data_IF_540377886525
#
_entry.id   IF_540377886525
#
_cell.length_a   1.000
_cell.length_b   1.000
_cell.length_c   1.000
_cell.angle_alpha   90.00
_cell.angle_beta   90.00
_cell.angle_gamma   90.00
#
_symmetry.space_group_name_H-M   'P 1'
#
loop_
_entity.id
_entity.type
_entity.pdbx_description
1 polymer ?
#
# COMPACT_ATOMS: atom_id res chain seq x y z
N UNK A 1 65.42 52.02 -5.15
CA UNK A 1 66.13 51.52 -6.53
C UNK A 1 65.71 50.63 -6.80
N UNK A 2 65.30 49.92 -8.11
CA UNK A 2 64.67 49.15 -8.98
C UNK A 2 64.60 47.63 -8.31
N UNK A 3 63.79 46.51 -8.63
CA UNK A 3 62.80 46.47 -10.31
C UNK A 3 62.99 44.57 -9.85
N UNK A 4 61.75 44.15 -9.80
CA UNK A 4 61.07 43.70 -10.79
C UNK A 4 61.28 42.47 -11.59
N UNK A 5 59.93 41.24 -11.62
CA UNK A 5 59.92 40.21 -12.55
C UNK A 5 60.47 39.11 -12.67
N UNK A 6 59.59 38.12 -12.93
CA UNK A 6 59.17 36.65 -13.76
C UNK A 6 58.38 35.60 -12.82
N UNK A 7 57.35 35.47 -12.73
CA UNK A 7 56.50 35.35 -14.19
C UNK A 7 57.37 34.05 -15.42
N UNK A 8 56.61 32.80 -15.25
CA UNK A 8 56.54 31.95 -16.14
C UNK A 8 55.71 30.54 -15.75
N UNK A 9 55.15 29.74 -16.65
CA UNK A 9 54.53 28.34 -16.60
C UNK A 9 53.71 27.99 -16.23
N UNK A 10 52.44 27.01 -16.91
CA UNK A 10 50.87 26.75 -15.72
C UNK A 10 50.03 27.72 -16.71
N UNK A 11 49.98 27.40 -17.83
CA UNK A 11 48.93 27.90 -18.89
C UNK A 11 48.87 26.83 -19.85
N UNK A 12 48.56 25.74 -20.08
CA UNK A 12 48.96 24.65 -21.24
C UNK A 12 48.08 23.75 -21.36
N UNK A 13 46.86 23.50 -20.57
CA UNK A 13 45.86 22.76 -20.63
C UNK A 13 44.23 22.76 -21.25
N UNK A 14 43.68 24.36 -21.59
CA UNK A 14 42.73 24.21 -21.87
C UNK A 14 42.69 24.52 -23.47
N UNK A 15 43.11 24.47 -24.13
CA UNK A 15 42.59 24.27 -25.50
C UNK A 15 42.29 23.71 -26.57
N UNK A 16 41.75 22.04 -25.42
CA UNK A 16 41.27 21.23 -26.62
C UNK A 16 39.59 20.56 -26.47
N UNK A 17 38.69 21.58 -26.59
CA UNK A 17 37.66 21.63 -26.61
C UNK A 17 37.28 23.18 -27.60
N UNK A 18 37.69 23.41 -28.62
CA UNK A 18 36.75 23.86 -29.73
C UNK A 18 37.15 23.11 -31.37
N UNK A 19 36.49 22.27 -31.98
CA UNK A 19 36.23 22.20 -33.52
C UNK A 19 35.26 21.58 -33.94
N UNK A 20 33.86 21.88 -34.21
CA UNK A 20 33.47 21.22 -34.99
C UNK A 20 33.49 21.63 -36.43
N UNK A 21 32.78 21.85 -37.35
CA UNK A 21 32.18 20.57 -37.89
C UNK A 21 32.27 19.83 -39.34
N UNK A 22 31.54 20.24 -40.48
CA UNK A 22 30.22 19.58 -40.89
C UNK A 22 30.04 18.53 -41.59
N UNK A 23 28.22 17.56 -41.44
CA UNK A 23 27.28 17.22 -42.15
C UNK A 23 27.29 15.87 -42.72
N UNK A 24 26.41 15.02 -42.30
CA UNK A 24 25.70 14.52 -43.63
C UNK A 24 24.33 13.73 -43.20
N UNK A 25 23.03 13.59 -43.45
CA UNK A 25 22.07 12.84 -43.72
C UNK A 25 21.31 12.26 -42.24
N UNK A 26 20.05 12.94 -41.94
CA UNK A 26 18.70 12.79 -42.52
C UNK A 26 18.27 10.91 -42.30
N UNK A 27 17.36 10.97 -41.09
CA UNK A 27 16.81 9.62 -41.04
C UNK A 27 15.26 10.07 -40.61
N UNK A 28 14.29 10.43 -40.91
CA UNK A 28 13.22 10.33 -40.68
C UNK A 28 12.12 9.08 -39.54
N UNK A 29 11.80 9.42 -38.01
CA UNK A 29 10.87 8.31 -38.56
C UNK A 29 9.74 7.92 -39.27
N UNK A 30 9.53 7.23 -40.02
CA UNK A 30 8.11 6.51 -40.44
C UNK A 30 7.29 6.42 -39.68
N UNK A 31 6.16 7.13 -39.78
CA UNK A 31 4.61 6.84 -39.04
C UNK A 31 4.45 5.75 -39.25
N UNK A 32 3.73 4.17 -38.00
CA UNK A 32 3.36 3.41 -38.65
C UNK A 32 1.89 3.75 -38.74
N UNK A 33 0.94 2.97 -40.39
CA UNK A 33 -0.21 2.97 -40.82
C UNK A 33 -1.38 2.86 -39.42
N UNK A 34 -2.11 3.54 -39.99
CA UNK A 34 -3.50 3.54 -39.43
C UNK A 34 -3.95 2.04 -40.25
N UNK A 35 -4.27 1.18 -39.01
CA UNK A 35 -5.32 0.29 -39.77
C UNK A 35 -6.51 0.09 -38.86
N UNK A 36 -7.53 0.38 -39.60
CA UNK A 36 -8.94 0.25 -39.20
C UNK A 36 -9.42 -1.49 -38.98
N UNK A 37 -9.19 -1.55 -37.81
CA UNK A 37 -9.94 -2.88 -37.43
C UNK A 37 -10.26 -3.27 -36.11
N UNK A 38 -11.34 -3.08 -35.31
CA UNK A 38 -11.24 -2.97 -33.95
C UNK A 38 -13.07 -2.71 -33.42
N UNK A 39 -14.03 -3.10 -34.67
CA UNK A 39 -14.99 -2.56 -33.88
C UNK A 39 -15.64 -3.98 -33.62
N UNK A 40 -15.03 -4.92 -32.52
CA UNK A 40 -15.80 -6.21 -31.81
C UNK A 40 -15.59 -5.79 -29.92
N UNK A 41 -14.30 -5.03 -29.57
CA UNK A 41 -14.47 -5.52 -27.99
C UNK A 41 -14.37 -3.97 -26.97
N UNK A 42 -15.93 -3.43 -27.42
CA UNK A 42 -16.02 -2.43 -26.86
C UNK A 42 -17.26 -2.47 -25.80
N UNK A 43 -18.25 -3.60 -26.46
CA UNK A 43 -19.83 -3.99 -25.32
C UNK A 43 -19.31 -4.72 -23.90
N UNK A 44 -18.22 -5.32 -23.69
CA UNK A 44 -17.99 -5.59 -22.77
C UNK A 44 -17.55 -5.26 -21.36
N UNK A 45 -16.98 -4.09 -21.85
CA UNK A 45 -17.03 -2.82 -20.66
C UNK A 45 -17.55 -2.19 -19.89
N UNK A 46 -19.06 -2.33 -20.93
CA UNK A 46 -20.19 -1.22 -20.86
C UNK A 46 -20.74 -1.36 -19.46
N UNK A 47 -20.76 -2.79 -19.43
CA UNK A 47 -22.13 -3.72 -18.46
C UNK A 47 -21.46 -3.72 -17.25
N UNK A 48 -20.42 -3.72 -16.93
CA UNK A 48 -19.26 -3.31 -16.02
C UNK A 48 -19.15 -2.24 -15.24
N UNK A 49 -18.64 -1.34 -16.77
CA UNK A 49 -18.76 0.29 -16.24
C UNK A 49 -20.33 0.73 -15.90
N UNK A 50 -21.38 0.59 -16.42
CA UNK A 50 -22.64 0.43 -15.96
C UNK A 50 -22.62 -0.02 -14.51
N UNK A 51 -22.36 -1.07 -14.38
CA UNK A 51 -21.99 -1.49 -13.08
C UNK A 51 -21.40 -0.90 -11.71
N UNK A 52 -20.04 -0.54 -12.25
CA UNK A 52 -19.63 0.03 -11.34
C UNK A 52 -19.83 1.19 -11.00
N UNK A 53 -20.55 2.09 -12.11
CA UNK A 53 -21.26 3.48 -11.87
C UNK A 53 -22.33 3.17 -10.79
N UNK A 54 -23.44 2.09 -11.23
CA UNK A 54 -24.58 1.97 -10.13
C UNK A 54 -23.82 1.93 -8.93
N UNK A 55 -23.03 1.26 -8.62
CA UNK A 55 -22.32 1.12 -7.05
C UNK A 55 -21.17 2.44 -6.57
N UNK A 56 -20.82 3.08 -7.67
CA UNK A 56 -20.03 4.48 -7.16
C UNK A 56 -21.29 5.49 -7.13
N UNK A 57 -22.47 5.27 -7.08
CA UNK A 57 -23.29 6.17 -7.06
C UNK A 57 -24.37 5.90 -6.00
N UNK A 58 -23.64 4.50 -5.42
CA UNK A 58 -24.51 4.63 -3.83
C UNK A 58 -23.48 5.30 -2.72
N UNK A 59 -22.03 5.42 -2.86
CA UNK A 59 -21.10 5.93 -2.03
C UNK A 59 -21.10 7.33 -1.86
N UNK A 60 -21.28 8.42 -3.12
CA UNK A 60 -21.43 9.56 -3.71
C UNK A 60 -22.59 9.90 -2.98
N UNK A 61 -23.80 9.19 -2.77
CA UNK A 61 -25.21 9.35 -2.12
C UNK A 61 -24.94 9.35 -0.90
N UNK A 62 -23.96 8.79 -0.35
CA UNK A 62 -23.90 8.68 1.48
C UNK A 62 -23.15 9.87 1.70
N UNK A 63 -22.27 9.88 1.01
CA UNK A 63 -21.48 11.76 1.39
C UNK A 63 -22.33 12.56 1.09
N UNK A 64 -23.26 12.48 0.33
CA UNK A 64 -24.19 13.63 0.15
C UNK A 64 -25.19 14.32 1.09
N UNK A 65 -25.59 12.71 2.07
CA UNK A 65 -26.73 12.88 2.50
C UNK A 65 -25.90 13.01 3.96
N UNK A 66 -24.39 12.85 3.96
CA UNK A 66 -23.75 13.62 5.25
C UNK A 66 -24.00 14.86 5.39
N UNK A 67 -23.46 15.75 4.23
CA UNK A 67 -22.99 16.54 4.00
C UNK A 67 -24.55 17.91 4.06
N UNK A 68 -25.75 17.02 3.71
CA UNK A 68 -26.95 17.51 3.72
C UNK A 68 -27.59 17.74 4.98
N UNK A 69 -27.19 17.47 6.21
CA UNK A 69 -27.73 17.04 7.83
C UNK A 69 -27.19 18.71 8.48
N UNK A 70 -26.04 19.98 7.33
CA UNK A 70 -25.46 21.14 8.12
C UNK A 70 -26.37 22.19 7.33
N UNK A 71 -27.04 22.20 6.62
CA UNK A 71 -27.78 23.67 5.74
C UNK A 71 -29.29 23.81 6.52
N UNK A 72 -29.60 23.93 7.34
CA UNK A 72 -31.08 24.78 7.30
C UNK A 72 -30.69 26.52 7.34
N UNK A 73 -31.24 26.45 5.88
CA UNK A 73 -31.97 27.97 5.87
C UNK A 73 -32.87 27.63 4.64
N UNK A 74 -34.19 28.20 4.27
CA UNK A 74 -34.97 27.80 2.92
C UNK A 74 -34.59 28.81 2.18
N UNK A 75 -34.44 28.54 0.97
CA UNK A 75 -35.55 29.32 -0.67
C UNK A 75 -35.00 28.68 -1.65
N UNK A 76 -35.43 27.41 -2.50
CA UNK A 76 -35.65 27.79 -3.80
C UNK A 76 -36.67 26.56 -4.21
N UNK A 77 -38.02 26.89 -4.06
CA UNK A 77 -39.02 26.20 -4.96
C UNK A 77 -38.36 25.75 -6.27
N UNK A 78 -37.49 26.34 -6.96
CA UNK A 78 -37.00 26.34 -8.08
C UNK A 78 -36.19 24.83 -8.51
N UNK A 79 -35.58 23.93 -7.07
CA UNK A 79 -34.77 23.09 -7.75
C UNK A 79 -35.58 21.56 -7.41
N UNK A 80 -37.03 21.62 -6.83
CA UNK A 80 -37.92 20.79 -7.25
C UNK A 80 -38.55 20.64 -8.83
N UNK A 81 -38.42 21.57 -9.05
CA UNK A 81 -39.31 21.68 -10.70
C UNK A 81 -38.36 21.08 -11.72
N UNK A 82 -37.08 21.42 -11.51
CA UNK A 82 -35.69 20.95 -12.79
C UNK A 82 -35.77 19.49 -11.93
N UNK A 83 -35.79 18.92 -10.64
CA UNK A 83 -36.00 17.29 -10.38
C UNK A 83 -36.64 16.40 -11.15
N UNK A 84 -38.03 16.80 -10.79
CA UNK A 84 -39.45 16.37 -11.82
C UNK A 84 -39.16 16.46 -13.04
N UNK A 85 -38.44 17.43 -13.95
CA UNK A 85 -38.45 17.41 -14.98
C UNK A 85 -37.38 16.39 -15.61
N UNK A 86 -36.15 16.03 -14.93
CA UNK A 86 -34.80 15.41 -15.24
C UNK A 86 -35.63 13.89 -14.99
N UNK A 87 -36.34 13.55 -13.58
CA UNK A 87 -36.99 11.99 -13.72
C UNK A 87 -37.81 11.83 -14.79
N UNK A 88 -38.78 12.65 -15.03
CA UNK A 88 -39.58 12.08 -16.58
C UNK A 88 -38.77 12.13 -17.61
N UNK A 89 -37.57 12.94 -17.91
CA UNK A 89 -36.95 12.48 -19.01
C UNK A 89 -36.09 11.29 -18.91
N UNK A 90 -36.09 10.54 -17.63
CA UNK A 90 -34.92 9.37 -17.56
C UNK A 90 -36.08 8.31 -17.75
N UNK A 91 -37.27 8.55 -16.78
CA UNK A 91 -38.34 7.20 -17.22
C UNK A 91 -38.35 7.13 -18.90
N UNK A 92 -38.23 8.37 -19.21
CA UNK A 92 -39.28 7.84 -21.10
C UNK A 92 -37.90 7.61 -22.09
N UNK A 93 -37.02 7.66 -21.57
CA UNK A 93 -35.75 6.94 -22.60
C UNK A 93 -35.64 5.14 -21.81
N UNK A 94 -36.41 4.68 -20.95
CA UNK A 94 -36.42 3.40 -20.86
C UNK A 94 -37.54 2.43 -21.39
N UNK A 95 -38.42 3.12 -22.20
CA UNK A 95 -40.13 2.30 -22.72
C UNK A 95 -40.04 2.89 -23.67
N UNK A 96 -38.90 2.41 -24.82
CA UNK A 96 -39.31 2.14 -26.29
C UNK A 96 -38.30 1.75 -26.89
N UNK A 97 -37.79 0.08 -26.63
CA UNK A 97 -37.35 -0.88 -27.38
C UNK A 97 -38.34 -2.28 -27.17
N UNK A 98 -39.18 -2.46 -27.12
CA UNK A 98 -40.24 -3.83 -27.49
C UNK A 98 -40.48 -3.80 -29.05
N UNK A 99 -38.99 -3.99 -29.53
CA UNK A 99 -39.28 -4.51 -31.01
C UNK A 99 -39.77 -5.85 -30.85
N UNK A 100 -40.84 -6.31 -31.12
CA UNK A 100 -41.30 -7.96 -31.09
C UNK A 100 -40.10 -8.57 -32.48
N UNK A 101 -38.92 -8.78 -31.27
CA UNK A 101 -37.54 -10.09 -31.86
C UNK A 101 -38.94 -11.46 -32.13
N UNK A 102 -39.34 -11.71 -33.37
CA UNK A 102 -39.48 -12.80 -33.84
C UNK A 102 -38.60 -13.88 -34.12
N UNK A 103 -38.12 -14.19 -32.20
CA UNK A 103 -36.58 -14.62 -31.88
C UNK A 103 -37.53 -16.29 -32.42
N UNK A 104 -36.32 -17.05 -33.69
CA UNK A 104 -36.24 -18.04 -33.90
C UNK A 104 -36.14 -18.71 -32.80
N UNK A 105 -36.04 -20.40 -32.67
CA UNK A 105 -35.95 -21.25 -31.59
C UNK A 105 -34.43 -20.99 -31.41
N UNK A 106 -33.11 -20.30 -32.20
CA UNK A 106 -32.18 -20.01 -32.08
C UNK A 106 -31.85 -19.28 -30.64
N UNK A 107 -32.74 -17.99 -30.96
CA UNK A 107 -32.46 -16.90 -30.11
C UNK A 107 -33.25 -17.07 -28.61
N UNK A 108 -34.54 -17.85 -28.68
CA UNK A 108 -34.47 -18.45 -27.62
C UNK A 108 -33.68 -19.37 -26.56
N UNK A 109 -33.14 -20.10 -27.19
CA UNK A 109 -31.77 -21.20 -27.06
C UNK A 109 -30.61 -19.93 -26.31
N UNK A 110 -30.33 -18.90 -26.82
CA UNK A 110 -29.23 -17.69 -26.74
C UNK A 110 -29.91 -16.87 -25.18
N UNK A 111 -30.91 -16.87 -25.24
CA UNK A 111 -31.13 -15.79 -24.35
C UNK A 111 -31.39 -17.05 -23.03
N UNK A 112 -31.80 -17.96 -23.31
CA UNK A 112 -31.81 -18.93 -22.47
C UNK A 112 -30.50 -19.43 -21.50
N UNK A 113 -29.78 -19.17 -22.06
CA UNK A 113 -28.32 -19.71 -22.06
C UNK A 113 -27.42 -18.35 -21.17
N UNK A 114 -27.94 -17.14 -21.53
CA UNK A 114 -27.10 -15.85 -21.40
C UNK A 114 -27.81 -15.99 -19.50
N UNK A 115 -29.24 -16.11 -19.80
CA UNK A 115 -29.79 -15.93 -17.91
C UNK A 115 -29.16 -17.36 -17.11
N UNK A 116 -28.97 -18.70 -17.70
CA UNK A 116 -27.86 -19.15 -17.39
C UNK A 116 -26.97 -19.36 -16.73
N UNK A 117 -26.20 -18.72 -17.63
CA UNK A 117 -24.68 -18.05 -17.08
C UNK A 117 -24.45 -16.73 -16.23
N UNK A 118 -25.61 -15.81 -15.96
CA UNK A 118 -26.03 -15.18 -15.09
C UNK A 118 -26.33 -15.78 -13.99
N UNK A 119 -27.45 -16.43 -13.78
CA UNK A 119 -27.60 -16.86 -12.27
C UNK A 119 -26.62 -17.93 -12.08
N UNK A 120 -25.86 -18.70 -12.46
CA UNK A 120 -24.92 -19.24 -12.41
C UNK A 120 -23.79 -18.61 -11.63
N UNK A 121 -23.56 -17.38 -12.38
CA UNK A 121 -21.86 -16.35 -11.68
C UNK A 121 -22.20 -15.29 -10.67
N UNK A 122 -23.70 -15.27 -10.58
CA UNK A 122 -24.26 -14.13 -9.80
C UNK A 122 -23.93 -14.68 -7.97
N UNK A 123 -24.24 -15.81 -7.89
CA UNK A 123 -23.89 -15.92 -6.61
C UNK A 123 -22.44 -15.79 -6.44
N UNK A 124 -21.61 -16.59 -7.01
CA UNK A 124 -20.02 -16.44 -7.21
C UNK A 124 -19.75 -15.12 -7.09
N UNK A 125 -20.18 -14.57 -8.09
CA UNK A 125 -19.46 -13.07 -7.95
C UNK A 125 -20.19 -12.55 -6.32
N UNK A 126 -21.31 -12.67 -5.70
CA UNK A 126 -21.31 -12.03 -4.40
C UNK A 126 -21.09 -12.16 -3.39
N UNK A 127 -20.36 -13.62 -3.17
CA UNK A 127 -19.41 -14.27 -2.36
C UNK A 127 -17.62 -13.82 -2.42
N UNK A 128 -17.90 -13.05 -3.50
CA UNK A 128 -16.56 -12.65 -4.06
C UNK A 128 -16.43 -11.37 -3.92
N UNK A 129 -17.52 -10.57 -3.56
CA UNK A 129 -17.36 -9.10 -3.13
C UNK A 129 -17.53 -8.56 -2.20
N UNK A 130 -18.48 -10.12 -1.20
CA UNK A 130 -18.25 -9.40 0.13
C UNK A 130 -17.34 -9.98 1.02
N UNK A 131 -16.51 -9.12 1.61
CA UNK A 131 -15.94 -10.11 2.46
C UNK A 131 -15.58 -9.20 4.04
N UNK A 132 -15.60 -10.23 5.22
CA UNK A 132 -15.74 -9.76 6.60
C UNK A 132 -14.41 -9.24 7.01
N UNK A 133 -13.97 -8.77 8.05
CA UNK A 133 -12.65 -8.27 8.40
C UNK A 133 -13.40 -8.92 10.20
N UNK A 134 -12.22 -9.22 10.80
CA UNK A 134 -12.47 -9.62 12.18
C UNK A 134 -12.19 -8.17 13.37
N UNK A 135 -12.59 -8.20 14.53
CA UNK A 135 -12.20 -6.95 15.28
C UNK A 135 -10.85 -6.76 15.33
N UNK A 136 -10.37 -8.02 15.72
CA UNK A 136 -8.51 -7.45 15.75
C UNK A 136 -7.59 -7.06 14.53
N UNK A 137 -8.13 -7.38 13.36
CA UNK A 137 -7.97 -6.60 12.23
C UNK A 137 -8.32 -5.90 11.43
N UNK A 138 -7.39 -4.70 10.89
CA UNK A 138 -7.51 -3.58 9.88
C UNK A 138 -7.42 -4.03 8.52
N UNK A 139 -8.41 -3.60 7.46
CA UNK A 139 -7.96 -3.67 6.05
C UNK A 139 -7.46 -2.70 5.82
N UNK A 140 -6.34 -2.37 4.84
CA UNK A 140 -6.16 -1.51 4.07
C UNK A 140 -6.58 -1.53 2.70
N UNK A 141 -7.44 -0.50 2.08
CA UNK A 141 -7.78 -0.95 0.82
C UNK A 141 -7.10 0.11 -0.13
N UNK A 142 -6.71 -0.57 -1.16
CA UNK A 142 -6.10 0.14 -2.30
C UNK A 142 -7.03 0.23 -3.84
N UNK A 143 -7.34 1.30 -3.99
CA UNK A 143 -8.19 1.54 -5.15
C UNK A 143 -7.25 1.72 -6.62
N UNK A 144 -6.89 1.52 -7.48
CA UNK A 144 -5.91 1.63 -8.78
C UNK A 144 -4.73 2.41 -8.16
N UNK A 145 -4.18 1.56 -7.33
CA UNK A 145 -2.89 2.12 -6.14
C UNK A 145 -3.09 3.66 -5.39
N UNK A 146 -4.36 4.28 -5.33
CA UNK A 146 -4.75 5.00 -4.03
C UNK A 146 -5.07 4.48 -3.19
N UNK A 147 -4.72 4.97 -1.73
CA UNK A 147 -5.40 4.43 -0.73
C UNK A 147 -6.51 4.87 -0.66
N UNK A 148 -7.66 4.20 0.08
CA UNK A 148 -8.91 4.90 0.25
C UNK A 148 -9.51 4.78 1.63
N UNK A 149 -9.68 6.41 2.03
CA UNK A 149 -10.37 6.52 3.09
C UNK A 149 -9.48 5.72 4.54
N UNK A 150 -8.00 5.66 4.63
CA UNK A 150 -7.58 5.22 5.81
C UNK A 150 -7.79 3.33 5.69
N UNK A 151 -7.38 3.32 7.16
CA UNK A 151 -7.38 1.87 7.84
C UNK A 151 -8.72 1.53 8.29
N UNK A 152 -9.74 0.79 7.42
CA UNK A 152 -11.40 0.93 7.69
C UNK A 152 -11.33 -0.27 9.12
N UNK A 153 -12.60 0.09 9.66
CA UNK A 153 -12.31 -0.81 10.56
C UNK A 153 -12.99 -2.19 10.70
N UNK A 154 -13.91 -2.57 11.96
CA UNK A 154 -14.23 -4.23 11.80
C UNK A 154 -15.67 -4.48 10.86
N UNK A 155 -16.09 -5.26 10.62
CA UNK A 155 -17.10 -5.30 9.09
C UNK A 155 -16.82 -5.83 8.29
N UNK A 156 -18.01 -5.71 7.58
CA UNK A 156 -18.78 -5.96 6.16
C UNK A 156 -18.48 -5.21 5.07
N UNK A 157 -17.02 -5.51 4.29
CA UNK A 157 -16.67 -4.63 3.16
C UNK A 157 -17.35 -5.48 2.01
N UNK A 158 -17.46 -4.32 1.24
CA UNK A 158 -17.70 -4.75 -0.39
C UNK A 158 -16.57 -4.58 -1.08
N UNK A 159 -15.80 -5.03 -1.99
CA UNK A 159 -14.79 -5.03 -2.75
C UNK A 159 -15.11 -5.41 -4.34
N UNK A 160 -14.72 -4.68 -4.89
CA UNK A 160 -14.47 -4.85 -6.49
C UNK A 160 -13.27 -5.38 -7.22
N UNK A 161 -13.87 -6.81 -7.14
CA UNK A 161 -12.76 -7.62 -7.86
C UNK A 161 -12.00 -7.02 -8.93
N UNK A 162 -10.56 -7.44 -9.17
CA UNK A 162 -10.05 -6.90 -10.12
C UNK A 162 -9.54 -4.97 -10.27
N UNK A 163 -10.42 -4.41 -9.80
CA UNK A 163 -9.96 -2.59 -9.29
C UNK A 163 -9.86 -2.55 -7.91
N UNK A 164 -10.25 -3.49 -6.87
CA UNK A 164 -9.85 -2.82 -5.50
C UNK A 164 -8.73 -4.29 -4.98
N UNK A 165 -7.98 -3.80 -4.29
CA UNK A 165 -6.44 -4.45 -3.73
C UNK A 165 -6.84 -4.31 -2.17
N UNK A 166 -6.96 -5.57 -1.28
CA UNK A 166 -7.02 -4.89 0.00
C UNK A 166 -5.82 -6.06 0.79
N UNK A 167 -5.50 -5.24 1.90
CA UNK A 167 -4.36 -6.00 2.86
C UNK A 167 -4.89 -5.98 4.06
N UNK A 168 -5.14 -7.02 4.75
CA UNK A 168 -5.07 -7.21 6.45
C UNK A 168 -4.32 -7.43 6.76
N UNK A 169 -4.19 -6.51 8.26
CA UNK A 169 -3.37 -6.17 9.19
C UNK A 169 -3.60 -6.26 10.80
N UNK A 170 -3.33 -7.28 11.53
CA UNK A 170 -3.35 -7.28 12.60
C UNK A 170 -2.98 -6.35 13.70
N UNK A 171 -3.93 -6.11 14.52
CA UNK A 171 -3.16 -5.20 15.54
C UNK A 171 -2.65 -5.46 16.79
N UNK A 172 -3.25 -6.92 16.90
CA UNK A 172 -2.68 -7.51 18.27
C UNK A 172 -1.42 -7.52 18.31
N UNK A 173 -0.46 -7.63 19.85
CA UNK A 173 0.70 -8.13 19.94
C UNK A 173 1.14 -9.06 19.87
N UNK A 174 2.51 -9.69 18.80
CA UNK A 174 2.93 -10.33 18.45
C UNK A 174 4.19 -10.37 18.54
N UNK A 175 4.80 -11.53 18.68
CA UNK A 175 6.76 -11.44 19.01
C UNK A 175 6.94 -12.24 18.32
N UNK A 176 8.34 -11.97 17.82
CA UNK A 176 9.61 -12.74 16.93
C UNK A 176 10.64 -12.65 18.01
N UNK A 177 11.46 -13.82 17.49
CA UNK A 177 12.70 -14.20 18.25
C UNK A 177 13.47 -13.52 17.43
N UNK A 178 14.58 -12.97 17.96
CA UNK A 178 16.09 -12.28 17.64
C UNK A 178 17.24 -13.20 17.66
N UNK A 179 17.51 -14.03 16.55
CA UNK A 179 18.41 -14.95 16.18
C UNK A 179 19.35 -14.55 17.17
N UNK A 180 20.45 -15.34 18.02
CA UNK A 180 21.33 -15.17 18.75
C UNK A 180 22.45 -14.65 18.00
N UNK A 181 23.17 -13.43 18.91
CA UNK A 181 24.35 -12.43 18.40
C UNK A 181 25.78 -13.09 19.11
N UNK A 182 26.57 -13.72 18.23
CA UNK A 182 28.06 -13.08 18.71
C UNK A 182 28.76 -12.33 18.50
N UNK A 183 28.89 -11.70 19.77
CA UNK A 183 29.75 -10.28 20.07
C UNK A 183 30.73 -10.69 20.60
N UNK A 184 31.95 -9.58 20.54
CA UNK A 184 32.57 -9.08 22.05
C UNK A 184 32.07 -7.67 22.87
N UNK A 185 32.17 -8.50 24.17
CA UNK A 185 31.53 -7.28 25.30
C UNK A 185 32.56 -6.26 25.63
N UNK A 186 32.53 -5.65 26.31
CA UNK A 186 33.27 -4.83 26.85
C UNK A 186 34.64 -5.05 27.30
N UNK A 187 34.82 -6.04 28.05
CA UNK A 187 35.75 -7.11 29.03
C UNK A 187 36.36 -7.61 28.00
N UNK A 188 36.11 -7.55 26.49
CA UNK A 188 36.62 -8.50 25.54
C UNK A 188 36.60 -10.04 25.61
N UNK A 189 35.53 -10.21 25.92
CA UNK A 189 34.55 -11.84 26.28
C UNK A 189 33.78 -11.71 25.09
N UNK A 190 33.62 -13.14 24.49
CA UNK A 190 32.72 -13.16 23.67
C UNK A 190 31.54 -13.69 24.21
N UNK A 191 30.37 -13.37 24.07
CA UNK A 191 29.17 -13.56 24.34
C UNK A 191 27.81 -14.25 23.18
N UNK A 192 27.56 -15.23 23.25
CA UNK A 192 26.27 -15.12 22.31
C UNK A 192 24.60 -14.74 23.09
N UNK A 193 23.87 -13.78 22.88
CA UNK A 193 23.02 -13.69 23.39
C UNK A 193 21.58 -13.41 21.98
N UNK A 194 20.67 -13.96 22.89
CA UNK A 194 19.10 -13.92 22.21
C UNK A 194 18.58 -13.12 23.03
N UNK A 195 17.09 -12.82 21.92
CA UNK A 195 16.03 -11.81 23.16
C UNK A 195 14.83 -12.18 22.05
N UNK A 196 13.71 -11.85 22.91
CA UNK A 196 12.43 -11.80 22.21
C UNK A 196 11.68 -10.52 22.27
N UNK A 197 11.09 -10.05 21.21
CA UNK A 197 10.50 -8.46 20.88
C UNK A 197 8.78 -8.57 21.02
N UNK A 198 8.33 -8.21 21.70
CA UNK A 198 6.71 -7.83 21.68
C UNK A 198 6.63 -6.64 21.48
N UNK A 199 5.54 -6.56 19.98
CA UNK A 199 5.34 -5.15 19.21
C UNK A 199 4.06 -5.50 18.95
N UNK A 200 3.69 -4.69 18.05
CA UNK A 200 1.90 -4.67 17.67
C UNK A 200 1.98 -3.23 16.47
N UNK A 201 1.12 -3.31 15.32
CA UNK A 201 1.18 -2.41 14.65
C UNK A 201 -0.08 -1.05 15.08
N UNK A 202 0.20 0.11 15.33
CA UNK A 202 -0.68 1.05 15.64
C UNK A 202 -0.98 1.40 14.51
N UNK A 203 -0.62 1.87 13.52
CA UNK A 203 -1.14 2.04 12.09
C UNK A 203 -0.77 1.47 11.23
N UNK A 204 -1.91 1.04 10.47
CA UNK A 204 -1.81 -0.20 9.40
C UNK A 204 -1.31 0.51 7.88
N UNK A 205 -1.96 1.66 8.01
CA UNK A 205 -1.61 2.44 6.52
C UNK A 205 -0.36 2.65 7.01
N UNK A 206 0.40 3.29 7.52
CA UNK A 206 1.95 3.49 7.74
C UNK A 206 2.61 2.64 7.29
N UNK A 207 2.04 1.20 8.11
CA UNK A 207 2.84 0.25 7.68
C UNK A 207 3.17 -0.59 6.57
N UNK A 208 1.96 -0.48 5.59
CA UNK A 208 2.31 -0.93 4.57
C UNK A 208 2.66 -0.11 3.36
N UNK A 209 2.76 1.53 3.54
CA UNK A 209 2.90 2.01 3.00
C UNK A 209 4.87 2.20 3.00
N UNK A 210 4.96 2.23 4.20
CA UNK A 210 6.58 3.26 4.70
C UNK A 210 7.59 2.23 4.53
N UNK A 211 7.15 0.71 4.98
CA UNK A 211 8.40 -0.45 4.52
C UNK A 211 7.32 -1.55 3.79
N UNK A 212 8.25 -2.28 3.36
CA UNK A 212 7.99 -3.70 1.94
C UNK A 212 7.11 -4.49 3.33
N UNK A 213 7.69 -5.02 4.21
CA UNK A 213 7.75 -5.55 5.54
C UNK A 213 8.14 -5.35 7.19
N UNK A 214 6.49 -4.38 7.67
CA UNK A 214 6.98 -3.97 8.84
C UNK A 214 7.92 -5.04 9.76
N UNK A 215 7.29 -6.31 9.98
CA UNK A 215 7.88 -7.28 11.15
C UNK A 215 9.58 -7.92 10.84
N UNK A 216 9.20 -8.01 9.10
CA UNK A 216 10.86 -8.23 8.83
C UNK A 216 12.32 -7.12 8.99
N UNK A 217 11.44 -6.01 8.66
CA UNK A 217 12.38 -4.63 9.00
C UNK A 217 12.75 -4.78 10.58
N UNK A 218 11.44 -5.14 11.21
CA UNK A 218 12.01 -4.47 12.81
C UNK A 218 12.23 -5.80 13.65
N UNK A 219 12.70 -6.69 13.11
CA UNK A 219 13.37 -8.08 13.48
C UNK A 219 15.19 -7.31 12.78
N UNK A 220 15.22 -6.98 11.83
CA UNK A 220 16.26 -6.85 11.40
C UNK A 220 17.33 -5.88 12.39
N UNK A 221 16.68 -4.58 12.42
CA UNK A 221 17.09 -3.51 13.48
C UNK A 221 16.73 -4.19 14.65
N UNK A 222 16.04 -4.64 15.14
CA UNK A 222 16.35 -6.04 16.75
C UNK A 222 17.59 -6.56 16.86
N UNK A 223 17.91 -6.99 15.44
CA UNK A 223 19.29 -7.67 16.18
C UNK A 223 20.56 -6.70 15.66
N UNK A 224 20.26 -5.93 15.01
CA UNK A 224 21.58 -4.98 15.17
C UNK A 224 21.15 -3.72 16.32
N UNK A 225 20.39 -3.45 17.07
CA UNK A 225 20.49 -2.80 18.10
C UNK A 225 20.82 -3.94 19.18
N UNK A 226 20.28 -5.11 19.17
CA UNK A 226 21.30 -6.14 20.40
C UNK A 226 22.53 -5.71 20.28
N UNK A 227 22.96 -6.29 18.92
CA UNK A 227 24.74 -6.16 18.91
C UNK A 227 25.31 -4.64 19.34
N UNK A 228 24.78 -3.33 19.17
CA UNK A 228 24.84 -2.18 19.50
C UNK A 228 24.92 -1.79 21.11
N UNK A 229 23.64 -2.47 21.61
CA UNK A 229 23.40 -2.17 23.19
C UNK A 229 24.80 -3.00 24.05
N UNK A 230 24.83 -4.31 23.69
CA UNK A 230 25.74 -5.43 24.19
C UNK A 230 27.05 -4.90 23.76
N UNK A 231 27.65 -4.63 22.52
CA UNK A 231 28.90 -4.06 22.68
C UNK A 231 29.32 -3.43 24.02
N UNK A 232 28.54 -2.55 24.28
CA UNK A 232 28.54 -1.46 25.07
C UNK A 232 28.94 -1.45 26.70
N UNK A 233 28.11 -2.82 26.68
CA UNK A 233 28.13 -3.61 28.46
C UNK A 233 29.24 -4.34 28.78
N UNK A 234 29.75 -4.71 29.86
CA UNK A 234 30.44 -5.46 30.47
C UNK A 234 29.67 -6.91 30.34
N UNK A 235 30.04 -8.08 30.66
CA UNK A 235 29.62 -9.80 30.80
C UNK A 235 29.00 -9.45 32.16
N UNK A 236 29.39 -8.72 33.30
CA UNK A 236 28.68 -8.74 34.57
C UNK A 236 27.17 -7.69 34.48
N UNK A 237 27.36 -6.92 33.71
CA UNK A 237 26.15 -6.39 33.66
C UNK A 237 25.11 -7.18 32.52
N UNK A 238 25.49 -7.67 31.73
CA UNK A 238 24.60 -8.51 30.55
C UNK A 238 23.97 -9.96 31.76
N UNK A 239 24.60 -10.51 32.15
CA UNK A 239 23.97 -11.68 32.94
C UNK A 239 23.29 -10.72 34.53
N UNK A 240 23.93 -9.46 35.53
CA UNK A 240 23.39 -8.98 36.42
C UNK A 240 21.71 -7.86 36.13
N UNK A 241 22.38 -7.19 35.02
CA UNK A 241 21.03 -5.92 34.59
C UNK A 241 20.55 -6.22 33.45
N UNK A 242 19.66 -7.18 33.15
CA UNK A 242 18.85 -7.41 31.82
C UNK A 242 17.93 -6.42 31.51
N UNK A 243 17.43 -5.98 32.77
CA UNK A 243 16.45 -4.89 32.92
C UNK A 243 16.61 -3.98 31.97
N UNK A 244 17.92 -3.05 32.71
CA UNK A 244 18.23 -2.25 31.88
C UNK A 244 18.66 -2.49 30.42
N UNK A 245 18.77 -3.36 29.88
CA UNK A 245 19.21 -3.79 28.24
C UNK A 245 18.00 -3.85 28.13
N UNK A 246 16.97 -4.75 28.31
CA UNK A 246 15.84 -4.63 27.76
C UNK A 246 15.13 -3.11 27.67
N UNK A 247 15.23 -2.45 28.44
CA UNK A 247 14.74 -1.20 28.69
C UNK A 247 15.11 -0.37 27.52
N UNK A 248 16.78 -0.29 27.31
CA UNK A 248 17.76 0.34 26.55
C UNK A 248 17.05 0.05 24.87
N UNK A 249 16.96 -1.35 24.77
CA UNK A 249 17.15 -1.76 23.91
C UNK A 249 15.57 -1.35 22.90
N UNK A 250 14.14 -1.56 24.14
CA UNK A 250 12.74 -1.04 24.01
C UNK A 250 13.24 0.34 23.24
N UNK A 251 13.55 1.44 24.12
CA UNK A 251 13.91 2.53 23.32
C UNK A 251 14.17 2.91 22.22
N UNK A 252 15.27 2.39 21.62
CA UNK A 252 16.40 2.21 20.84
C UNK A 252 15.33 1.95 19.48
N UNK A 253 14.06 0.70 19.73
CA UNK A 253 13.58 -0.24 18.93
C UNK A 253 12.28 1.09 18.32
N UNK A 254 11.95 1.63 19.52
CA UNK A 254 10.58 2.45 19.44
C UNK A 254 10.72 3.17 18.91
N UNK A 255 11.59 4.35 18.99
CA UNK A 255 11.79 5.46 18.33
C UNK A 255 12.01 5.02 16.67
N UNK A 256 13.00 3.83 16.27
CA UNK A 256 13.26 3.29 15.05
C UNK A 256 12.01 2.77 14.00
N UNK A 257 11.01 2.56 14.91
CA UNK A 257 10.01 1.54 14.53
C UNK A 257 8.96 2.31 14.48
N UNK A 258 8.44 3.70 14.62
CA UNK A 258 7.54 4.71 14.82
C UNK A 258 6.99 4.87 13.39
N UNK A 259 8.19 5.22 12.87
CA UNK A 259 7.84 5.84 11.17
C UNK A 259 7.45 4.63 10.29
N UNK A 260 7.70 3.27 10.72
CA UNK A 260 6.97 2.20 10.31
C UNK A 260 5.09 1.93 10.72
N UNK A 261 4.98 2.18 11.54
CA UNK A 261 3.31 2.54 11.94
C UNK A 261 3.57 1.14 13.01
N UNK A 262 4.68 0.63 13.68
CA UNK A 262 4.92 -0.41 14.39
C UNK A 262 4.85 0.06 15.80
N UNK A 263 4.88 -0.03 16.68
CA UNK A 263 5.35 0.06 18.18
C UNK A 263 5.78 -1.42 19.13
N UNK A 264 6.86 -0.72 19.72
CA UNK A 264 7.28 -1.71 20.55
C UNK A 264 7.07 -1.69 21.86
N UNK A 265 6.29 -3.10 22.36
CA UNK A 265 5.75 -2.94 24.08
C UNK A 265 6.91 -3.30 25.05
N UNK A 266 7.49 -4.77 24.59
CA UNK A 266 8.79 -5.11 25.46
C UNK A 266 9.39 -5.86 24.76
N UNK A 267 11.10 -5.72 25.36
CA UNK A 267 11.57 -6.48 24.80
C UNK A 267 12.13 -7.36 25.87
N UNK A 268 12.72 -8.57 25.68
CA UNK A 268 12.81 -9.57 26.98
C UNK A 268 14.06 -10.73 26.20
N UNK A 269 15.44 -10.43 27.20
CA UNK A 269 16.55 -10.68 26.69
C UNK A 269 16.40 -12.39 27.61
N UNK A 270 16.94 -13.64 26.37
CA UNK A 270 16.45 -14.60 26.83
C UNK A 270 17.89 -14.89 27.41
N UNK A 271 18.85 -15.70 26.97
CA UNK A 271 20.25 -16.71 27.60
C UNK A 271 21.48 -15.96 26.81
N UNK A 272 22.15 -16.24 27.82
CA UNK A 272 23.74 -15.85 27.50
C UNK A 272 24.06 -17.31 27.80
N UNK A 273 24.40 -17.44 26.18
CA UNK A 273 25.78 -18.70 25.99
C UNK A 273 27.21 -18.13 26.26
N UNK A 274 28.14 -17.94 26.73
CA UNK A 274 29.33 -18.37 27.08
C UNK A 274 29.79 -19.41 26.03
N UNK A 275 31.28 -19.36 25.21
CA UNK A 275 31.95 -19.80 24.42
C UNK A 275 32.59 -21.18 25.80
N UNK A 276 32.58 -22.29 25.01
CA UNK A 276 32.65 -23.58 25.84
C UNK A 276 34.25 -23.40 26.61
N UNK A 277 35.21 -22.49 25.68
CA UNK A 277 36.69 -22.86 26.73
C UNK A 277 36.28 -21.61 28.15
N UNK A 278 35.24 -21.00 28.72
CA UNK A 278 35.00 -20.66 29.77
C UNK A 278 33.95 -20.89 30.90
N UNK A 279 33.52 -22.38 30.36
CA UNK A 279 32.53 -22.92 31.13
C UNK A 279 32.74 -24.14 32.12
N UNK A 280 34.63 -24.21 32.32
CA UNK A 280 35.18 -24.98 33.09
C UNK A 280 35.91 -24.20 34.54
#
# INVERSE_FOLDING_TARGET
>A
MRGAKQHHSWKADDERRQRSPPSSQQASPTRPHNTSSGYHMHEKFDTVRAFARMIMREEDEQDIREMSRDRNHPHSTAASAAIQYTRSAIIRTQMDSHEDYNLGICGYILLALSYALICLTFPFSLTVCLKVVQEYERAVMFRLGRILGGAKGPGLFIIVPCVDAYTKVDLRTVTFDVPPQEILTKDSVTVAVDAVVYFRVFDPVISITNVEDAPKSTQLLAATSLRNVLGTKSLQEILSDRESIAQTMQAALDEGTEGWGVRVERVEVKDVRLPVQLQR
#
